data_IF_353789249262
#
_entry.id   IF_353789249262
#
_cell.length_a   1.000
_cell.length_b   1.000
_cell.length_c   1.000
_cell.angle_alpha   90.00
_cell.angle_beta   90.00
_cell.angle_gamma   90.00
#
_symmetry.space_group_name_H-M   'P 1'
#
loop_
_entity.id
_entity.type
_entity.pdbx_description
1 polymer ?
#
# COMPACT_ATOMS: atom_id res chain seq x y z
N UNK A 1 46.12 26.91 -1.36
CA UNK A 1 44.74 27.45 -0.72
C UNK A 1 43.79 27.42 -0.92
N UNK A 2 43.26 28.25 -2.64
CA UNK A 2 42.33 27.89 -3.60
C UNK A 2 41.53 27.19 -4.27
N UNK A 3 42.41 25.93 -4.69
CA UNK A 3 41.98 24.48 -4.93
C UNK A 3 40.90 24.11 -3.95
N UNK A 4 41.26 24.34 -2.71
CA UNK A 4 40.51 23.82 -1.79
C UNK A 4 38.99 24.36 -1.25
N UNK A 5 38.72 25.34 -1.91
CA UNK A 5 37.51 25.90 -1.68
C UNK A 5 36.30 25.44 -2.08
N UNK A 6 36.82 25.45 -3.49
CA UNK A 6 36.34 25.26 -4.77
C UNK A 6 36.11 23.13 -4.78
N UNK A 7 36.77 22.70 -4.37
CA UNK A 7 36.82 21.19 -3.93
C UNK A 7 35.69 21.17 -3.21
N UNK A 8 36.21 21.58 -1.78
CA UNK A 8 35.12 21.59 -0.71
C UNK A 8 33.54 21.51 -0.92
N UNK A 9 32.77 23.03 -1.78
CA UNK A 9 31.90 23.26 -2.50
C UNK A 9 31.35 22.01 -2.94
N UNK A 10 32.34 21.74 -3.70
CA UNK A 10 31.60 20.10 -4.76
C UNK A 10 31.76 19.35 -4.10
N UNK A 11 32.69 19.15 -3.17
CA UNK A 11 32.63 17.77 -1.77
C UNK A 11 31.15 18.07 -1.39
N UNK A 12 30.54 19.14 -0.70
CA UNK A 12 29.52 19.39 -0.04
C UNK A 12 28.25 19.18 -1.28
N UNK A 13 28.01 19.41 -2.36
CA UNK A 13 27.00 19.26 -3.13
C UNK A 13 26.93 17.69 -3.40
N UNK A 14 27.93 16.99 -3.51
CA UNK A 14 27.86 15.56 -4.47
C UNK A 14 27.64 14.92 -2.99
N UNK A 15 27.73 15.05 -1.57
CA UNK A 15 27.20 14.47 -0.16
C UNK A 15 25.65 14.93 -0.19
N UNK A 16 25.37 15.98 -0.30
CA UNK A 16 24.29 16.32 -0.25
C UNK A 16 23.25 15.80 -1.37
N UNK A 17 23.70 15.66 -2.87
CA UNK A 17 23.27 14.78 -4.13
C UNK A 17 22.99 13.35 -3.34
N UNK A 18 24.16 12.48 -3.11
CA UNK A 18 23.84 11.20 -2.48
C UNK A 18 22.68 11.12 -1.45
N UNK A 19 23.11 11.99 -0.61
CA UNK A 19 22.12 11.59 0.70
C UNK A 19 20.55 11.94 -0.04
N UNK A 20 20.37 12.89 -0.64
CA UNK A 20 18.74 13.23 -1.46
C UNK A 20 18.49 11.73 -2.05
N UNK A 21 19.42 10.93 -2.83
CA UNK A 21 19.31 9.79 -2.95
C UNK A 21 19.19 8.98 -2.54
N UNK A 22 19.49 8.33 -1.69
CA UNK A 22 19.49 7.54 -0.30
C UNK A 22 17.82 7.81 0.27
N UNK A 23 17.91 8.94 0.65
CA UNK A 23 16.43 9.38 1.25
C UNK A 23 15.10 8.68 0.57
N UNK A 24 15.41 9.46 -0.85
CA UNK A 24 14.58 8.84 -1.71
C UNK A 24 14.36 7.55 -2.44
N UNK A 25 15.33 6.95 -2.41
CA UNK A 25 15.53 4.98 -2.34
C UNK A 25 14.98 4.56 -1.33
N UNK A 26 15.14 4.72 -0.33
CA UNK A 26 14.48 4.09 1.05
C UNK A 26 13.56 4.75 1.50
N UNK A 27 13.19 5.92 1.83
CA UNK A 27 11.74 6.20 2.78
C UNK A 27 10.58 6.41 1.56
N UNK A 28 10.74 6.88 0.58
CA UNK A 28 9.53 6.51 -0.57
C UNK A 28 8.79 5.59 -1.15
N UNK A 29 9.87 4.50 -1.10
CA UNK A 29 8.94 2.82 -1.50
C UNK A 29 8.35 2.25 -0.25
N UNK A 30 8.78 2.77 0.95
CA UNK A 30 8.36 2.42 2.30
C UNK A 30 7.03 2.97 2.38
N UNK A 31 7.13 3.96 2.54
CA UNK A 31 5.96 5.10 2.57
C UNK A 31 4.58 4.69 1.73
N UNK A 32 4.99 5.13 0.31
CA UNK A 32 4.24 4.71 -0.68
C UNK A 32 3.53 3.49 -0.84
N UNK A 33 4.39 2.09 -0.22
CA UNK A 33 3.84 1.01 0.04
C UNK A 33 2.62 0.70 1.27
N UNK A 34 3.18 1.44 2.33
CA UNK A 34 2.29 1.60 3.53
C UNK A 34 0.96 2.25 3.38
N UNK A 35 1.09 3.68 2.78
CA UNK A 35 -0.39 4.31 2.26
C UNK A 35 -0.89 3.70 1.35
N UNK A 36 -0.90 3.06 0.33
CA UNK A 36 -1.35 1.93 -0.48
C UNK A 36 -2.16 0.67 -0.03
N UNK A 37 -1.75 0.23 1.07
CA UNK A 37 -2.47 -0.57 1.59
C UNK A 37 -2.69 0.02 2.73
N UNK A 38 -3.30 1.10 3.47
CA UNK A 38 -4.16 1.65 4.06
C UNK A 38 -5.26 2.55 3.19
N UNK A 39 -4.99 2.61 2.47
CA UNK A 39 -6.13 3.09 1.23
C UNK A 39 -7.28 2.41 0.81
N UNK A 40 -5.87 1.09 0.04
CA UNK A 40 -7.34 -0.07 -0.08
C UNK A 40 -7.46 -0.61 0.78
N UNK A 41 -7.46 -0.89 2.00
CA UNK A 41 -8.05 -2.07 3.75
C UNK A 41 -8.96 -0.82 3.23
N UNK A 42 -8.84 0.41 3.86
CA UNK A 42 -10.22 1.18 3.71
C UNK A 42 -11.28 1.33 3.32
N UNK A 43 -11.22 1.41 1.47
CA UNK A 43 -11.67 1.30 0.35
C UNK A 43 -12.90 0.02 0.81
N UNK A 44 -11.73 -1.25 0.72
CA UNK A 44 -12.36 -2.76 0.73
C UNK A 44 -12.87 -2.95 1.98
N UNK A 45 -12.50 -1.95 3.17
CA UNK A 45 -13.84 -2.02 5.08
C UNK A 45 -14.67 -1.21 4.20
N UNK A 46 -14.96 -0.21 3.51
CA UNK A 46 -16.52 0.16 3.18
C UNK A 46 -17.10 -0.77 2.21
N UNK A 47 -16.54 -1.29 1.39
CA UNK A 47 -17.34 -2.29 0.63
C UNK A 47 -17.50 -3.70 1.79
N UNK A 48 -17.07 -4.19 2.41
CA UNK A 48 -16.90 -5.58 3.19
C UNK A 48 -18.41 -4.63 4.32
N UNK A 49 -18.26 -3.50 4.73
CA UNK A 49 -19.43 -2.96 5.43
C UNK A 49 -20.71 -3.01 4.69
N UNK A 50 -20.80 -2.70 3.51
CA UNK A 50 -22.08 -2.52 2.39
C UNK A 50 -22.15 -3.92 2.26
N UNK A 51 -21.70 -4.58 2.11
CA UNK A 51 -22.72 -6.24 2.14
C UNK A 51 -22.48 -7.01 3.24
N UNK A 52 -22.09 -6.39 4.16
CA UNK A 52 -22.32 -6.92 5.08
C UNK A 52 -23.91 -6.81 5.96
N UNK A 53 -24.26 -5.05 5.33
CA UNK A 53 -25.75 -4.31 5.73
C UNK A 53 -26.50 -4.63 4.59
N UNK A 54 -26.16 -4.79 3.76
CA UNK A 54 -27.24 -4.93 2.37
C UNK A 54 -27.78 -6.42 2.20
N UNK A 55 -26.36 -7.31 2.02
CA UNK A 55 -26.39 -8.88 1.56
C UNK A 55 -26.64 -9.77 2.50
N UNK A 56 -25.57 -9.94 3.35
CA UNK A 56 -25.35 -10.80 4.26
C UNK A 56 -26.29 -10.24 5.51
N UNK A 57 -27.18 -9.45 6.03
CA UNK A 57 -27.85 -9.31 7.48
C UNK A 57 -29.03 -9.68 6.53
N UNK A 58 -29.77 -9.73 5.49
CA UNK A 58 -30.93 -10.28 4.39
C UNK A 58 -30.72 -11.85 4.62
N UNK A 59 -29.44 -12.37 4.36
CA UNK A 59 -28.94 -13.99 4.67
C UNK A 59 -29.59 -14.44 6.14
N UNK A 60 -29.42 -13.63 6.93
CA UNK A 60 -29.64 -13.58 8.14
C UNK A 60 -30.94 -14.45 8.83
N UNK A 61 -31.86 -12.94 8.37
CA UNK A 61 -32.98 -12.91 8.42
C UNK A 61 -34.08 -13.66 7.67
N UNK A 62 -33.07 -14.42 6.97
CA UNK A 62 -34.18 -15.39 5.81
C UNK A 62 -35.26 -14.64 4.62
N UNK A 63 -34.65 -13.47 4.31
CA UNK A 63 -35.41 -13.00 3.44
C UNK A 63 -34.76 -12.75 2.26
N UNK A 64 -33.64 -13.56 2.07
CA UNK A 64 -32.93 -13.93 0.82
C UNK A 64 -32.45 -15.34 0.94
N UNK A 65 -32.04 -16.26 -0.49
CA UNK A 65 -31.70 -17.43 -0.42
C UNK A 65 -29.98 -17.26 -0.26
N UNK A 66 -29.39 -18.68 -0.33
CA UNK A 66 -28.06 -18.81 0.00
C UNK A 66 -27.21 -18.25 -1.59
N UNK A 67 -27.78 -19.18 -2.43
CA UNK A 67 -27.35 -18.84 -4.17
C UNK A 67 -27.60 -17.38 -4.55
N UNK A 68 -28.64 -16.57 -4.56
CA UNK A 68 -28.87 -15.38 -4.68
C UNK A 68 -27.90 -14.10 -3.88
N UNK A 69 -27.46 -14.51 -3.19
CA UNK A 69 -26.59 -13.75 -2.14
C UNK A 69 -25.28 -14.20 -2.48
N UNK A 70 -25.05 -15.53 -3.08
CA UNK A 70 -23.75 -15.79 -3.88
C UNK A 70 -23.52 -15.34 -5.40
N UNK A 71 -24.68 -15.33 -5.65
CA UNK A 71 -24.55 -14.38 -7.25
C UNK A 71 -24.20 -12.94 -7.69
N UNK A 72 -25.01 -12.30 -6.28
CA UNK A 72 -24.38 -11.24 -6.39
C UNK A 72 -22.87 -10.87 -5.67
N UNK A 73 -22.50 -11.47 -5.09
CA UNK A 73 -21.42 -11.51 -4.46
C UNK A 73 -20.23 -12.34 -5.30
N UNK A 74 -20.86 -13.03 -6.33
CA UNK A 74 -19.09 -13.44 -7.42
C UNK A 74 -18.97 -12.57 -8.40
N UNK A 75 -20.37 -12.15 -8.96
CA UNK A 75 -19.94 -10.39 -9.63
C UNK A 75 -19.56 -9.41 -9.19
N UNK A 76 -19.82 -9.10 -7.45
CA UNK A 76 -18.67 -7.77 -7.21
C UNK A 76 -17.43 -8.48 -6.93
N UNK A 77 -17.39 -9.99 -6.73
CA UNK A 77 -15.57 -10.42 -6.87
C UNK A 77 -14.94 -10.25 -8.10
N UNK A 78 -15.95 -10.41 -9.09
CA UNK A 78 -15.01 -10.69 -10.44
C UNK A 78 -14.79 -8.80 -10.92
N UNK A 79 -15.58 -8.15 -10.62
CA UNK A 79 -15.05 -6.98 -10.93
C UNK A 79 -14.43 -6.12 -10.18
N UNK A 80 -13.83 -6.80 -8.96
CA UNK A 80 -12.83 -5.86 -7.93
C UNK A 80 -11.84 -6.58 -7.81
N UNK A 81 -11.66 -8.29 -8.70
CA UNK A 81 -10.91 -9.35 -8.42
C UNK A 81 -10.40 -9.30 -6.95
N UNK A 82 -11.36 -9.47 -6.17
CA UNK A 82 -11.04 -9.66 -4.77
C UNK A 82 -11.88 -10.84 -4.61
N UNK A 83 -11.66 -11.64 -3.33
CA UNK A 83 -11.94 -13.07 -3.13
C UNK A 83 -12.93 -12.38 -1.53
N UNK A 84 -14.51 -12.41 -1.96
CA UNK A 84 -15.22 -12.14 -0.67
C UNK A 84 -15.68 -13.25 -0.14
N UNK A 85 -16.22 -13.49 1.09
CA UNK A 85 -15.99 -14.72 1.61
C UNK A 85 -17.33 -14.37 3.28
N UNK A 86 -18.33 -14.90 3.62
CA UNK A 86 -18.61 -14.92 4.66
C UNK A 86 -18.97 -15.70 6.05
N UNK A 87 -18.18 -15.33 6.88
CA UNK A 87 -18.17 -16.66 7.75
C UNK A 87 -19.06 -16.31 9.31
N UNK A 88 -19.14 -17.52 9.68
CA UNK A 88 -19.70 -17.37 11.20
C UNK A 88 -18.56 -16.80 12.40
N UNK A 89 -19.33 -16.57 13.86
CA UNK A 89 -18.05 -16.25 14.73
C UNK A 89 -17.27 -17.80 14.92
N UNK A 90 -18.05 -18.35 14.78
CA UNK A 90 -17.02 -19.38 15.44
C UNK A 90 -15.97 -20.00 14.08
N UNK A 91 -15.99 -19.25 13.11
CA UNK A 91 -14.87 -19.58 12.24
C UNK A 91 -15.65 -20.26 10.77
N UNK A 92 -16.86 -21.11 10.50
CA UNK A 92 -17.39 -22.02 9.82
C UNK A 92 -18.01 -20.84 8.61
N UNK A 93 -17.13 -21.63 7.25
CA UNK A 93 -17.37 -20.40 6.11
C UNK A 93 -18.59 -20.78 6.10
N UNK A 94 -19.37 -19.72 5.51
CA UNK A 94 -21.00 -20.10 4.74
C UNK A 94 -21.26 -19.56 3.90
N UNK A 95 -19.74 -18.58 2.78
CA UNK A 95 -20.19 -18.70 1.62
C UNK A 95 -18.97 -17.95 0.94
N UNK A 96 -18.23 -18.76 -0.26
CA UNK A 96 -17.46 -18.35 -0.83
C UNK A 96 -17.40 -18.16 -2.19
N UNK A 97 -16.79 -17.29 -2.78
CA UNK A 97 -16.69 -16.64 -3.87
C UNK A 97 -15.83 -17.33 -5.09
N UNK A 98 -14.71 -18.36 -4.59
CA UNK A 98 -14.08 -18.93 -4.97
C UNK A 98 -14.55 -20.49 -5.11
N UNK A 99 -15.08 -20.90 -4.13
CA UNK A 99 -15.79 -22.48 -4.35
C UNK A 99 -16.98 -22.74 -4.14
N UNK A 100 -17.61 -23.92 -4.43
CA UNK A 100 -18.94 -24.33 -3.92
C UNK A 100 -19.24 -25.19 -2.27
N UNK A 101 -19.95 -24.33 -1.64
CA UNK A 101 -19.55 -25.11 -0.21
C UNK A 101 -20.83 -25.82 -0.30
N UNK A 102 -20.73 -27.35 0.25
CA UNK A 102 -21.79 -27.93 -0.32
C UNK A 102 -22.53 -28.23 1.44
N UNK A 103 -23.27 -28.12 1.45
CA UNK A 103 -24.06 -28.63 3.38
C UNK A 103 -23.64 -29.45 3.88
N UNK A 104 -22.83 -31.12 3.61
CA UNK A 104 -22.06 -31.58 4.16
C UNK A 104 -20.51 -31.60 4.03
N UNK A 105 -19.71 -30.65 3.54
CA UNK A 105 -18.45 -30.53 3.71
C UNK A 105 -18.80 -28.70 4.28
N UNK A 106 -19.02 -28.71 5.12
CA UNK A 106 -18.61 -27.01 5.78
C UNK A 106 -16.89 -26.68 6.28
N UNK A 107 -16.43 -26.48 5.06
CA UNK A 107 -15.35 -26.12 5.20
C UNK A 107 -14.97 -25.03 7.34
N UNK A 108 -14.33 -24.92 8.03
CA UNK A 108 -13.89 -24.38 9.11
C UNK A 108 -12.20 -24.10 9.09
N UNK A 109 -12.44 -22.48 9.52
CA UNK A 109 -11.16 -22.33 9.78
C UNK A 109 -10.54 -22.22 11.35
N UNK A 110 -10.01 -23.25 11.63
CA UNK A 110 -9.43 -23.92 12.97
C UNK A 110 -9.11 -22.85 13.97
N UNK A 111 -8.65 -22.23 13.24
CA UNK A 111 -7.32 -21.44 13.69
C UNK A 111 -8.00 -19.36 13.77
N UNK A 112 -9.30 -19.55 13.51
CA UNK A 112 -10.37 -18.06 13.22
C UNK A 112 -10.39 -17.43 14.77
N UNK A 113 -9.99 -16.57 14.66
CA UNK A 113 -9.99 -15.64 16.10
C UNK A 113 -10.57 -14.12 15.58
N UNK A 114 -11.68 -13.67 15.42
CA UNK A 114 -12.15 -12.14 15.49
C UNK A 114 -11.58 -11.07 16.19
N UNK A 115 -11.33 -11.68 17.53
CA UNK A 115 -10.28 -10.52 18.12
C UNK A 115 -9.06 -10.61 17.21
N UNK A 116 -8.27 -11.31 16.82
CA UNK A 116 -7.55 -10.75 16.21
C UNK A 116 -7.04 -9.56 15.55
N UNK A 117 -8.11 -9.04 15.35
CA UNK A 117 -7.98 -7.96 14.59
C UNK A 117 -8.90 -6.75 15.63
N UNK A 118 -8.25 -7.10 16.92
CA UNK A 118 -8.72 -5.63 17.71
C UNK A 118 -7.78 -4.91 17.75
N UNK A 119 -8.61 -3.50 17.28
CA UNK A 119 -7.67 -2.15 17.28
C UNK A 119 -7.67 -1.86 15.25
N UNK A 120 -7.56 -3.65 14.48
CA UNK A 120 -7.49 -3.16 13.02
C UNK A 120 -8.39 -3.48 12.35
N UNK A 121 -8.85 -3.51 11.43
CA UNK A 121 -9.99 -3.51 10.36
C UNK A 121 -9.13 -4.72 9.27
N UNK A 122 -8.27 -4.64 8.94
CA UNK A 122 -7.32 -5.43 8.24
C UNK A 122 -5.73 -6.09 8.77
N UNK A 123 -5.64 -6.80 8.09
CA UNK A 123 -4.62 -7.67 8.17
C UNK A 123 -3.90 -7.83 6.67
N UNK A 124 -2.39 -7.70 6.93
CA UNK A 124 -1.23 -8.02 5.46
C UNK A 124 -0.95 -9.63 6.19
N UNK A 125 -0.87 -10.25 5.33
CA UNK A 125 -0.20 -11.55 5.04
C UNK A 125 -1.19 -13.01 4.67
N UNK A 126 -0.57 -14.07 5.56
CA UNK A 126 -1.63 -15.45 5.68
C UNK A 126 -2.96 -14.72 6.35
N UNK A 127 -3.86 -15.17 5.87
CA UNK A 127 -4.90 -15.09 6.51
C UNK A 127 -5.74 -16.67 7.59
N UNK A 128 -5.31 -16.88 8.38
CA UNK A 128 -5.34 -18.08 9.36
C UNK A 128 -4.85 -19.21 8.94
N UNK A 129 -5.62 -20.31 8.50
CA UNK A 129 -5.25 -21.59 8.17
C UNK A 129 -5.65 -21.39 6.63
N UNK A 130 -6.86 -20.56 6.02
CA UNK A 130 -7.15 -20.52 5.02
C UNK A 130 -6.28 -20.03 3.68
N UNK A 131 -5.38 -19.43 3.88
CA UNK A 131 -4.35 -18.71 2.73
C UNK A 131 -3.32 -18.84 3.81
N UNK A 132 -2.67 -19.86 4.11
CA UNK A 132 -1.14 -20.20 4.49
C UNK A 132 0.10 -19.49 4.17
N UNK A 133 0.18 -19.11 3.07
CA UNK A 133 1.29 -18.95 2.15
C UNK A 133 1.10 -17.77 1.23
N UNK A 134 -0.28 -17.59 1.15
CA UNK A 134 -0.52 -16.10 0.20
C UNK A 134 -0.38 -15.23 1.07
N UNK A 135 0.27 -13.69 0.60
CA UNK A 135 0.49 -12.80 0.51
C UNK A 135 -0.77 -12.01 0.34
N UNK A 136 -1.49 -11.83 1.18
CA UNK A 136 -3.03 -10.74 1.01
C UNK A 136 -3.45 -10.00 2.00
N UNK A 137 -3.97 -9.14 1.70
CA UNK A 137 -4.63 -7.84 2.59
C UNK A 137 -6.09 -8.05 2.83
N UNK A 138 -6.08 -8.56 4.12
CA UNK A 138 -7.60 -9.62 4.08
C UNK A 138 -8.37 -8.18 5.16
N UNK A 139 -9.82 -8.18 5.24
CA UNK A 139 -10.48 -6.83 5.49
C UNK A 139 -11.48 -7.61 6.29
N UNK A 140 -11.78 -7.56 7.56
CA UNK A 140 -12.91 -8.08 7.92
C UNK A 140 -13.94 -7.09 8.80
N UNK A 141 -15.36 -6.94 8.44
CA UNK A 141 -16.60 -6.73 8.73
C UNK A 141 -17.90 -7.47 9.43
N UNK A 142 -18.56 -6.93 10.45
CA UNK A 142 -19.29 -7.53 11.30
C UNK A 142 -20.49 -7.17 10.87
N UNK A 143 -21.22 -8.43 10.56
CA UNK A 143 -22.54 -8.39 10.50
C UNK A 143 -23.75 -8.63 11.33
N UNK A 144 -23.85 -7.40 11.75
CA UNK A 144 -24.71 -7.60 12.77
C UNK A 144 -26.49 -7.46 12.22
N UNK A 145 -27.23 -8.13 13.33
CA UNK A 145 -28.66 -8.39 13.37
C UNK A 145 -29.36 -8.51 14.96
N UNK A 146 -30.26 -7.77 15.05
CA UNK A 146 -30.75 -7.79 16.17
C UNK A 146 -29.40 -7.61 17.81
N UNK A 147 -28.70 -6.64 17.68
CA UNK A 147 -27.76 -6.45 18.09
C UNK A 147 -26.82 -7.28 18.35
N UNK A 148 -26.77 -8.10 17.66
CA UNK A 148 -25.56 -9.17 17.94
C UNK A 148 -24.94 -9.59 16.71
N UNK A 149 -23.57 -9.38 16.68
CA UNK A 149 -22.49 -10.35 15.80
C UNK A 149 -23.19 -11.09 15.03
N UNK A 150 -23.79 -11.58 14.35
CA UNK A 150 -24.01 -13.26 13.31
C UNK A 150 -22.85 -13.73 12.64
N UNK A 151 -21.58 -12.85 12.26
CA UNK A 151 -21.06 -13.62 11.28
C UNK A 151 -20.02 -12.19 10.63
N UNK A 152 -19.08 -12.27 10.10
CA UNK A 152 -18.44 -11.59 9.34
C UNK A 152 -18.43 -11.87 7.73
N UNK A 153 -18.32 -10.57 7.24
CA UNK A 153 -17.29 -10.41 5.61
C UNK A 153 -16.26 -9.96 5.51
N UNK A 154 -15.77 -11.04 4.62
CA UNK A 154 -13.89 -11.02 4.98
C UNK A 154 -13.77 -10.78 3.41
N UNK A 155 -13.27 -9.95 2.88
CA UNK A 155 -12.43 -9.53 1.34
C UNK A 155 -10.99 -9.46 1.51
N UNK A 156 -10.52 -10.91 0.63
CA UNK A 156 -9.42 -10.64 0.14
C UNK A 156 -8.80 -9.92 -1.18
N UNK A 157 -7.28 -9.27 -0.94
CA UNK A 157 -7.46 -9.10 -2.18
C UNK A 157 -5.61 -9.32 -2.59
N UNK A 158 -5.60 -9.11 -3.44
CA UNK A 158 -4.11 -9.96 -3.56
C UNK A 158 -2.95 -8.10 -3.29
N UNK A 159 -1.65 -8.59 -2.42
CA UNK A 159 -0.92 -7.71 -2.68
C UNK A 159 -0.52 -7.36 -3.59
N UNK A 160 -0.10 -8.58 -4.63
CA UNK A 160 0.79 -8.15 -6.23
C UNK A 160 0.17 -6.89 -6.95
N UNK A 161 -1.29 -6.79 -6.81
CA UNK A 161 -1.78 -5.40 -7.33
C UNK A 161 -1.47 -4.50 -6.94
N UNK A 162 -0.91 -4.32 -5.46
CA UNK A 162 -0.67 -2.87 -4.55
C UNK A 162 0.63 -2.37 -4.51
N UNK A 163 1.40 -3.41 -5.51
CA UNK A 163 3.14 -3.74 -5.20
C UNK A 163 3.02 -2.99 -7.17
N UNK A 164 2.14 -3.45 -7.66
CA UNK A 164 2.71 -3.34 -9.02
C UNK A 164 2.13 -1.85 -9.34
N UNK A 165 1.32 -1.34 -8.33
CA UNK A 165 0.87 0.55 -8.21
C UNK A 165 1.48 1.29 -7.86
N UNK A 166 2.53 0.81 -6.36
CA UNK A 166 4.03 0.81 -5.66
C UNK A 166 4.73 1.07 -6.80
N UNK A 167 4.98 0.30 -7.71
CA UNK A 167 5.95 -0.17 -8.55
C UNK A 167 6.12 1.25 -9.88
N UNK A 168 4.87 1.00 -10.80
CA UNK A 168 4.65 2.40 -10.88
C UNK A 168 4.81 3.85 -10.21
N UNK A 169 4.41 3.65 -9.46
CA UNK A 169 4.37 5.80 -8.45
C UNK A 169 6.12 5.67 -8.29
N UNK A 170 6.66 4.99 -8.35
CA UNK A 170 8.46 4.53 -7.82
C UNK A 170 8.94 4.51 -9.03
N UNK A 171 8.47 4.42 -10.06
CA UNK A 171 9.34 5.03 -11.57
C UNK A 171 9.43 6.17 -12.10
N UNK A 172 7.83 6.50 -11.37
CA UNK A 172 7.30 8.32 -11.88
C UNK A 172 8.82 8.94 -10.93
N UNK A 173 8.80 8.74 -9.91
CA UNK A 173 9.59 9.40 -8.68
C UNK A 173 11.23 9.02 -9.31
N UNK A 174 11.32 7.96 -9.56
CA UNK A 174 12.87 8.02 -10.39
C UNK A 174 12.86 8.79 -11.72
N UNK A 175 12.09 8.89 -12.22
CA UNK A 175 12.01 9.61 -13.51
C UNK A 175 12.45 11.40 -13.00
N UNK A 176 11.18 11.71 -11.85
CA UNK A 176 11.55 12.81 -11.35
C UNK A 176 13.18 13.27 -10.65
N UNK A 177 13.48 11.91 -10.05
CA UNK A 177 14.91 12.20 -9.40
C UNK A 177 15.75 12.29 -10.55
N UNK A 178 15.57 12.03 -11.29
CA UNK A 178 16.67 12.05 -12.50
C UNK A 178 16.44 13.36 -13.53
N UNK A 179 15.36 13.96 -13.48
CA UNK A 179 15.70 15.53 -14.05
C UNK A 179 15.87 16.26 -12.93
N UNK A 180 15.77 16.46 -11.69
CA UNK A 180 16.08 17.26 -10.64
C UNK A 180 17.88 16.89 -10.48
N UNK A 181 18.34 15.72 -11.03
CA UNK A 181 19.48 15.82 -10.54
C UNK A 181 20.27 16.14 -12.18
N UNK A 182 20.04 16.12 -12.89
CA UNK A 182 20.70 17.10 -14.30
C UNK A 182 20.56 18.23 -14.18
N UNK A 183 19.23 19.13 -13.74
CA UNK A 183 18.68 20.39 -13.27
C UNK A 183 19.95 21.24 -12.45
N UNK A 184 20.19 19.87 -11.39
CA UNK A 184 21.03 20.33 -10.24
C UNK A 184 22.36 20.09 -10.77
N UNK A 185 23.30 19.45 -11.90
CA UNK A 185 24.73 19.65 -12.76
C UNK A 185 24.40 21.07 -13.30
N UNK A 186 23.40 21.34 -13.87
CA UNK A 186 23.37 22.19 -14.63
C UNK A 186 23.52 24.06 -14.09
N UNK A 187 22.94 23.52 -12.59
CA UNK A 187 23.38 24.68 -11.58
C UNK A 187 24.75 25.23 -10.95
N UNK A 188 25.10 23.77 -10.81
CA UNK A 188 26.93 23.56 -10.70
C UNK A 188 27.72 24.05 -11.61
N UNK A 189 27.43 23.89 -12.68
CA UNK A 189 27.81 24.46 -13.86
C UNK A 189 27.84 26.19 -14.00
N UNK A 190 26.56 26.48 -14.29
CA UNK A 190 26.55 27.83 -13.62
C UNK A 190 27.18 28.61 -12.40
N UNK A 191 27.20 28.06 -11.35
CA UNK A 191 27.65 28.40 -10.31
C UNK A 191 28.92 28.18 -10.79
N UNK A 192 30.06 27.73 -11.29
CA UNK A 192 30.96 27.58 -11.46
C UNK A 192 31.35 28.76 -12.59
N UNK A 193 30.97 28.94 -13.39
CA UNK A 193 31.29 30.16 -14.43
C UNK A 193 30.70 31.30 -14.14
N UNK A 194 29.39 31.60 -13.45
CA UNK A 194 29.39 33.10 -12.79
C UNK A 194 30.05 33.66 -11.44
N UNK A 195 30.48 32.33 -10.97
CA UNK A 195 30.72 33.07 -9.26
C UNK A 195 31.66 32.73 -8.87
N UNK A 196 32.52 31.77 -9.39
CA UNK A 196 33.76 31.03 -9.10
C UNK A 196 35.00 31.51 -9.68
N UNK A 197 35.03 31.82 -11.22
CA UNK A 197 35.61 32.24 -11.85
C UNK A 197 35.80 33.86 -11.80
N UNK A 198 34.78 34.72 -11.62
CA UNK A 198 35.40 36.11 -11.57
C UNK A 198 35.61 36.32 -10.13
N UNK A 199 35.44 35.84 -8.98
CA UNK A 199 35.59 35.81 -7.49
C UNK A 199 37.23 35.32 -7.60
N UNK A 200 37.62 34.06 -8.53
CA UNK A 200 39.07 33.62 -8.27
C UNK A 200 40.28 34.72 -9.18
N UNK A 201 39.50 35.57 -10.49
CA UNK A 201 40.30 36.93 -10.85
C UNK A 201 40.34 37.74 -9.92
N UNK A 202 39.61 38.37 -9.43
CA UNK A 202 39.63 39.00 -8.16
C UNK A 202 40.64 38.94 -7.47
N UNK A 203 40.69 38.03 -6.82
CA UNK A 203 41.55 37.66 -5.68
C UNK A 203 42.76 37.38 -6.23
N UNK A 204 43.19 36.66 -7.28
CA UNK A 204 44.53 37.12 -7.89
C UNK A 204 45.43 38.28 -8.46
N UNK A 205 44.34 39.23 -8.73
CA UNK A 205 44.76 40.52 -8.94
C UNK A 205 45.01 40.80 -7.62
N UNK A 206 44.37 40.97 -6.22
CA UNK A 206 44.62 41.55 -5.02
C UNK A 206 46.24 40.71 -4.53
N UNK A 207 46.20 39.97 -4.99
CA UNK A 207 47.97 39.03 -4.40
C UNK A 207 48.90 39.88 -5.30
N UNK A 208 48.23 40.25 -6.30
CA UNK A 208 49.68 40.69 -7.07
C UNK A 208 50.16 42.31 -6.79
N UNK A 209 49.22 42.73 -6.14
CA UNK A 209 48.85 44.10 -5.34
C UNK A 209 49.35 44.08 -4.04
N UNK A 210 49.62 43.41 -3.33
CA UNK A 210 50.01 43.06 -2.15
C UNK A 210 51.54 42.56 -1.86
#
# INVERSE_FOLDING_TARGET
MKKTLYLKFVLAYIIFSVFGIIIITTFVPTLTKEHLIKEKASELYSDASLIASTYAEQLYRNETTRDQVKEQLDFLSECSSTIIQIISPSGRLILDTTMEIDAENVETIKTFDSTALVGSYYMVGPFFDTYPSAEKLSVLAPITSDYKVKGYVVIHYGIEHIMESCYRLLNISYVILSILLLLSIIILIFFTEIVYRPLRKITRATEQYA
#
